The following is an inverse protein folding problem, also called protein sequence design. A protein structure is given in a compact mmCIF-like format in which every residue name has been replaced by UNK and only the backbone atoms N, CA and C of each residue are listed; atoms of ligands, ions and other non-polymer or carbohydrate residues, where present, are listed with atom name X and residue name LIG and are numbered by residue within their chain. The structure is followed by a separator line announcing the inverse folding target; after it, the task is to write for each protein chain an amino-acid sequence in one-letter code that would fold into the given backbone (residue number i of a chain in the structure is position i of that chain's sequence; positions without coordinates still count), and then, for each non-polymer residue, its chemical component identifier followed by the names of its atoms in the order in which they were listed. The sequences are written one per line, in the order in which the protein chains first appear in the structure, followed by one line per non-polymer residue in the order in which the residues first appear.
data_IF_281782917776
#
_entry.id   IF_281782917776
#
_cell.length_a   1.000
_cell.length_b   1.000
_cell.length_c   1.000
_cell.angle_alpha   90.00
_cell.angle_beta   90.00
_cell.angle_gamma   90.00
#
_symmetry.space_group_name_H-M   'P 1'
#
loop_
_entity.id
_entity.type
_entity.pdbx_description
1 polymer ?
#
# COMPACT_ATOMS: atom_id res chain seq x y z
N UNK A 1 24.64 16.10 9.72
CA UNK A 1 23.17 16.86 10.02
C UNK A 1 22.58 15.66 10.61
N UNK A 2 21.77 14.64 10.42
CA UNK A 2 21.39 13.52 10.46
C UNK A 2 21.40 12.84 12.05
N UNK A 3 22.87 12.09 12.30
CA UNK A 3 23.00 11.97 13.42
C UNK A 3 23.42 13.51 14.64
N UNK A 4 23.92 13.81 14.45
CA UNK A 4 24.21 15.49 14.95
C UNK A 4 23.78 17.04 14.98
N UNK A 5 22.79 16.83 14.77
CA UNK A 5 22.16 18.18 14.03
C UNK A 5 22.32 19.60 15.08
N UNK A 6 22.75 19.41 16.42
CA UNK A 6 22.98 20.61 17.52
C UNK A 6 24.47 20.61 16.85
N UNK A 7 25.36 19.91 16.71
CA UNK A 7 26.86 20.24 15.92
C UNK A 7 27.03 20.36 14.93
N UNK A 8 26.09 20.04 13.92
CA UNK A 8 26.38 20.76 12.45
C UNK A 8 25.88 21.96 12.62
N UNK A 9 24.79 22.66 13.54
CA UNK A 9 24.27 24.16 13.64
C UNK A 9 25.13 24.92 13.97
N UNK A 10 25.98 24.77 14.97
CA UNK A 10 27.14 25.64 15.19
C UNK A 10 28.16 25.41 14.50
N UNK A 11 28.48 24.58 13.73
CA UNK A 11 29.77 24.50 12.83
C UNK A 11 29.31 25.36 11.44
N UNK A 12 28.09 25.31 10.63
CA UNK A 12 27.56 26.08 9.73
C UNK A 12 27.76 27.57 10.24
N UNK A 13 27.08 27.58 11.45
CA UNK A 13 27.11 29.49 12.14
C UNK A 13 28.65 29.70 12.32
N UNK A 14 29.54 29.17 12.48
CA UNK A 14 31.40 29.43 12.85
C UNK A 14 31.70 29.79 11.18
N UNK A 15 31.36 28.79 10.07
CA UNK A 15 31.74 28.98 8.81
C UNK A 15 31.27 30.07 8.40
N UNK A 16 30.18 30.25 8.21
CA UNK A 16 29.44 31.99 7.51
C UNK A 16 30.00 32.86 8.41
N UNK A 17 30.05 32.83 9.87
CA UNK A 17 30.71 34.39 10.56
C UNK A 17 32.35 34.10 10.09
N UNK A 18 33.00 33.28 8.71
CA UNK A 18 34.36 34.30 9.16
C UNK A 18 34.97 35.14 8.56
N UNK A 19 34.38 35.31 7.19
CA UNK A 19 34.22 36.84 7.03
C UNK A 19 33.19 37.98 7.39
N UNK A 20 32.41 37.98 8.14
CA UNK A 20 32.03 39.07 8.94
C UNK A 20 32.21 39.71 10.10
N UNK A 21 32.21 38.22 11.02
CA UNK A 21 32.44 38.27 12.45
C UNK A 21 33.36 37.04 12.94
N UNK A 22 35.02 37.91 12.46
CA UNK A 22 35.86 36.07 13.14
C UNK A 22 36.10 35.85 14.53
N UNK A 23 35.06 37.13 15.44
CA UNK A 23 35.24 36.78 16.98
C UNK A 23 34.08 35.78 17.15
N UNK A 24 33.01 35.86 16.58
CA UNK A 24 31.48 35.24 16.32
C UNK A 24 32.07 33.50 15.88
N UNK A 25 32.99 33.79 15.12
CA UNK A 25 33.04 32.31 14.07
C UNK A 25 34.56 31.51 15.07
N UNK A 26 34.78 32.11 16.00
CA UNK A 26 35.97 31.75 16.61
C UNK A 26 34.80 31.16 17.85
N UNK A 27 34.16 32.09 18.20
CA UNK A 27 33.13 31.77 19.47
C UNK A 27 32.10 30.29 18.87
N UNK A 28 31.92 30.09 17.94
CA UNK A 28 30.72 28.80 17.84
C UNK A 28 31.69 27.71 17.44
N UNK A 29 33.05 27.67 16.56
CA UNK A 29 33.75 26.81 16.46
C UNK A 29 33.79 26.32 17.93
N UNK A 30 34.22 27.23 19.37
CA UNK A 30 34.78 26.09 20.40
C UNK A 30 33.42 25.96 20.66
N UNK A 31 32.38 26.21 20.71
CA UNK A 31 30.70 25.38 21.16
C UNK A 31 30.63 24.38 20.37
N UNK A 32 31.31 24.12 19.06
CA UNK A 32 31.28 22.96 18.40
C UNK A 32 31.86 21.70 18.93
N UNK A 33 33.12 22.12 19.54
CA UNK A 33 34.03 21.09 20.13
C UNK A 33 33.16 21.10 21.36
N UNK A 34 32.84 21.95 22.47
CA UNK A 34 32.21 21.65 23.20
C UNK A 34 31.34 20.58 23.17
N UNK A 35 30.37 20.42 22.13
CA UNK A 35 29.00 19.66 22.10
C UNK A 35 29.62 18.44 21.89
N UNK A 36 30.53 18.27 21.05
CA UNK A 36 31.19 17.09 20.38
C UNK A 36 32.04 16.17 21.17
N UNK A 37 32.76 17.02 22.50
CA UNK A 37 33.38 16.64 23.91
C UNK A 37 32.24 15.71 24.42
N UNK A 38 30.92 16.54 24.94
CA UNK A 38 29.99 16.24 25.98
C UNK A 38 29.57 15.29 25.24
N UNK A 39 29.30 15.42 24.06
CA UNK A 39 29.01 13.96 23.82
C UNK A 39 29.35 12.86 23.83
N UNK A 40 30.86 12.71 23.51
CA UNK A 40 31.38 11.56 23.58
C UNK A 40 31.87 11.22 25.11
N UNK A 41 31.81 11.63 26.00
CA UNK A 41 31.67 11.74 27.36
C UNK A 41 30.17 11.39 28.01
N UNK A 42 29.23 11.07 26.94
CA UNK A 42 27.43 10.32 27.79
C UNK A 42 27.44 9.04 26.86
N UNK A 43 28.33 9.40 25.63
CA UNK A 43 28.16 8.24 24.91
C UNK A 43 29.38 7.03 24.68
N UNK A 44 30.24 7.60 24.70
CA UNK A 44 31.48 6.67 24.94
C UNK A 44 31.98 6.19 26.19
N UNK A 45 31.88 5.28 26.38
CA UNK A 45 32.04 4.53 27.57
C UNK A 45 33.68 3.77 28.22
N UNK A 46 34.20 4.13 26.81
CA UNK A 46 35.72 4.37 27.14
C UNK A 46 36.61 5.29 28.11
N UNK A 47 35.37 6.58 27.78
CA UNK A 47 36.05 7.83 28.88
C UNK A 47 35.61 7.45 30.57
N UNK A 48 36.51 8.39 30.94
CA UNK A 48 36.39 8.79 32.17
C UNK A 48 36.24 9.71 32.78
N UNK A 49 35.23 10.37 33.64
CA UNK A 49 34.49 11.31 34.44
C UNK A 49 35.73 12.47 34.42
N UNK A 50 35.98 13.99 33.82
CA UNK A 50 36.60 14.92 33.98
C UNK A 50 36.31 15.32 35.33
N UNK A 51 38.06 15.61 36.63
CA UNK A 51 36.98 16.38 37.44
C UNK A 51 36.33 17.69 37.39
N UNK A 52 36.58 18.39 36.04
CA UNK A 52 35.68 19.50 36.15
C UNK A 52 34.62 19.06 34.59
N UNK A 53 33.24 19.68 34.59
CA UNK A 53 32.69 19.31 33.36
C UNK A 53 32.84 20.84 32.07
N UNK A 54 34.25 21.40 32.40
CA UNK A 54 34.57 22.36 31.09
C UNK A 54 35.33 22.05 30.18
N UNK A 55 35.44 22.74 29.30
CA UNK A 55 36.05 22.31 28.25
C UNK A 55 37.19 21.90 28.16
N UNK A 56 38.05 22.71 29.01
CA UNK A 56 39.46 22.46 29.26
C UNK A 56 39.86 21.21 30.14
N UNK A 57 38.90 20.70 30.96
CA UNK A 57 39.10 19.57 31.67
C UNK A 57 39.04 18.42 30.95
N UNK A 58 37.90 18.41 29.94
CA UNK A 58 37.58 17.49 28.87
C UNK A 58 38.29 17.09 28.07
N UNK A 59 39.07 18.12 27.27
CA UNK A 59 40.44 17.69 26.64
C UNK A 59 41.73 17.79 27.00
N UNK A 60 41.65 17.55 28.29
CA UNK A 60 42.86 17.40 29.10
C UNK A 60 43.00 16.10 29.89
N UNK A 61 41.65 15.75 30.11
CA UNK A 61 41.56 14.44 30.59
C UNK A 61 42.31 12.77 30.09
N UNK A 62 43.13 12.10 30.88
CA UNK A 62 44.14 10.92 30.40
C UNK A 62 43.01 10.52 29.25
N UNK A 63 41.88 9.23 29.60
CA UNK A 63 41.33 8.88 28.56
C UNK A 63 40.93 9.21 27.64
N UNK A 64 40.15 10.33 27.52
CA UNK A 64 40.64 11.15 26.16
C UNK A 64 41.61 11.45 25.42
N UNK A 65 42.77 12.07 25.76
CA UNK A 65 43.94 11.64 24.88
C UNK A 65 43.93 10.93 24.45
N UNK A 66 44.09 9.83 25.05
CA UNK A 66 44.27 8.42 24.77
C UNK A 66 43.59 7.81 23.74
N UNK A 67 41.97 8.37 23.89
CA UNK A 67 41.03 7.77 22.24
C UNK A 67 41.08 8.99 21.23
N UNK A 68 41.30 10.47 21.43
CA UNK A 68 41.99 10.75 20.11
C UNK A 68 43.09 11.07 19.51
N UNK A 69 44.29 10.82 20.63
CA UNK A 69 45.68 10.75 20.15
C UNK A 69 46.37 12.55 19.99
N UNK A 70 46.97 12.46 20.19
CA UNK A 70 47.95 13.83 20.33
C UNK A 70 47.44 14.98 19.34
N UNK A 71 47.48 14.47 18.09
CA UNK A 71 47.10 15.53 16.96
C UNK A 71 45.57 15.88 16.78
N UNK A 72 44.85 15.33 17.14
CA UNK A 72 43.00 15.52 17.36
C UNK A 72 43.34 16.52 18.70
N UNK A 73 44.16 15.99 19.60
CA UNK A 73 43.91 16.85 20.76
C UNK A 73 44.41 18.71 20.84
N UNK A 74 45.43 18.44 19.85
CA UNK A 74 46.00 19.67 19.71
C UNK A 74 45.14 20.50 18.76
N UNK A 75 44.27 20.01 17.59
CA UNK A 75 43.18 21.01 16.72
C UNK A 75 42.78 21.49 17.74
N UNK A 76 41.63 20.50 18.96
CA UNK A 76 40.91 20.76 19.36
C UNK A 76 41.22 21.93 20.80
N UNK A 77 42.12 21.99 21.35
CA UNK A 77 42.89 22.80 22.05
C UNK A 77 43.24 23.77 21.56
N UNK A 78 43.51 24.24 20.30
CA UNK A 78 43.60 25.33 19.44
C UNK A 78 42.74 26.17 19.37
N UNK A 79 41.41 25.31 18.55
CA UNK A 79 40.03 25.76 18.77
C UNK A 79 39.57 26.57 20.11
N UNK A 80 39.56 25.49 21.22
CA UNK A 80 39.37 25.88 22.71
C UNK A 80 40.36 27.93 22.91
N UNK A 81 41.50 27.75 22.55
CA UNK A 81 42.35 29.09 23.24
C UNK A 81 42.00 30.27 22.52
N UNK A 82 41.65 29.83 20.95
CA UNK A 82 40.92 30.91 20.21
C UNK A 82 39.76 31.50 20.33
N UNK A 83 38.66 30.18 20.38
CA UNK A 83 37.18 31.04 21.26
C UNK A 83 37.79 31.56 22.71
N UNK A 84 38.30 31.18 23.67
CA UNK A 84 38.47 31.87 24.49
C UNK A 84 39.04 33.41 24.54
N UNK A 85 40.07 33.28 23.76
CA UNK A 85 40.89 34.86 23.41
C UNK A 85 39.80 35.40 22.62
N UNK A 86 38.82 35.12 21.62
CA UNK A 86 37.95 35.79 20.99
C UNK A 86 36.51 36.32 22.07
N UNK A 87 36.27 35.69 22.98
CA UNK A 87 35.74 35.87 24.18
C UNK A 87 36.37 36.77 25.32
N UNK A 88 36.83 36.55 25.87
CA UNK A 88 37.94 37.44 26.87
C UNK A 88 38.81 38.67 26.77
N UNK A 89 39.28 38.78 25.24
CA UNK A 89 40.34 39.63 24.81
C UNK A 89 39.38 40.86 24.13
N UNK A 90 39.82 42.18 24.92
CA UNK A 90 39.66 43.48 23.54
C UNK A 90 40.15 44.09 22.66
N UNK A 91 41.35 43.23 22.35
CA UNK A 91 41.97 43.08 20.72
C UNK A 91 40.97 42.75 19.58
N UNK A 92 40.93 43.43 18.60
CA UNK A 92 40.37 42.35 17.51
C UNK A 92 40.71 41.23 17.18
N UNK A 93 40.11 40.22 16.52
CA UNK A 93 40.25 38.87 15.87
C UNK A 93 40.79 38.98 14.80
N UNK A 94 41.85 38.80 14.00
CA UNK A 94 42.01 38.59 12.54
C UNK A 94 41.35 37.09 11.98
N UNK A 95 41.11 37.76 11.02
CA UNK A 95 40.23 36.94 9.93
C UNK A 95 40.90 35.23 9.90
N UNK A 96 42.29 35.90 10.34
CA UNK A 96 43.42 34.92 9.67
C UNK A 96 43.29 33.28 10.71
N UNK A 97 42.83 34.01 12.08
CA UNK A 97 42.98 33.28 13.26
C UNK A 97 41.26 31.68 13.30
N UNK A 98 40.60 32.59 12.34
CA UNK A 98 38.86 32.55 12.49
C UNK A 98 39.11 31.04 11.43
N UNK A 99 39.44 31.58 10.26
CA UNK A 99 40.01 30.67 9.05
C UNK A 99 40.92 29.53 10.00
N UNK A 100 41.93 29.31 10.66
CA UNK A 100 42.56 28.61 11.17
C UNK A 100 42.06 27.94 12.24
N UNK A 101 40.65 28.29 12.87
CA UNK A 101 39.90 27.61 13.60
C UNK A 101 39.25 27.03 13.33
N UNK A 102 38.59 27.02 12.10
CA UNK A 102 37.43 26.31 11.28
C UNK A 102 37.95 25.31 10.24
N UNK A 103 39.18 25.78 9.82
CA UNK A 103 39.97 24.76 9.49
C UNK A 103 40.41 23.16 10.41
N UNK A 104 40.95 23.61 11.78
CA UNK A 104 41.04 22.68 12.67
C UNK A 104 39.46 22.24 12.89
N UNK A 105 38.51 23.04 13.10
CA UNK A 105 36.83 22.18 13.29
C UNK A 105 37.13 21.30 12.19
N UNK A 106 36.87 21.55 11.06
CA UNK A 106 36.92 20.36 9.91
C UNK A 106 37.53 19.00 10.34
N UNK A 107 38.88 19.09 10.40
CA UNK A 107 39.78 17.62 11.16
C UNK A 107 39.13 17.31 11.95
N UNK A 108 38.97 17.96 13.49
CA UNK A 108 38.50 17.43 14.23
C UNK A 108 37.06 16.99 14.39
N UNK A 109 36.23 17.07 13.32
CA UNK A 109 34.79 17.04 13.25
C UNK A 109 34.87 15.53 12.26
N UNK A 110 35.75 15.74 11.24
CA UNK A 110 36.09 14.54 10.26
C UNK A 110 36.48 13.25 11.26
N UNK A 111 37.69 13.51 11.72
CA UNK A 111 37.77 12.31 12.86
C UNK A 111 36.64 11.89 14.22
N UNK A 112 35.82 12.95 14.51
CA UNK A 112 34.86 12.29 15.03
C UNK A 112 33.75 11.78 14.22
N UNK A 113 33.39 11.96 12.95
CA UNK A 113 32.10 11.32 12.42
C UNK A 113 33.27 9.91 11.75
N UNK A 114 34.30 9.91 11.43
CA UNK A 114 34.93 8.30 11.15
C UNK A 114 35.02 7.68 12.14
N UNK A 115 35.20 7.91 13.72
CA UNK A 115 35.02 7.37 14.73
C UNK A 115 33.62 6.54 15.11
N UNK A 116 32.33 7.86 15.00
CA UNK A 116 31.55 7.80 15.51
C UNK A 116 29.82 7.37 14.50
N UNK A 117 30.31 7.43 13.42
CA UNK A 117 28.97 7.51 12.31
C UNK A 117 29.18 5.77 12.58
N UNK A 118 28.03 5.64 12.59
CA UNK A 118 26.91 4.53 12.97
C UNK A 118 26.80 3.64 11.35
N UNK A 119 26.14 4.28 10.80
CA UNK A 119 26.19 3.35 9.17
C UNK A 119 27.33 3.93 8.71
N UNK A 120 27.91 2.72 7.78
CA UNK A 120 29.03 2.50 6.98
C UNK A 120 28.94 4.02 5.89
N UNK A 121 27.64 3.46 5.03
CA UNK A 121 27.77 4.13 3.86
C UNK A 121 26.85 5.86 4.58
N UNK A 122 27.13 6.40 5.37
CA UNK A 122 27.61 8.11 5.93
C UNK A 122 28.60 8.11 6.68
N UNK A 123 29.75 7.10 6.08
CA UNK A 123 31.16 7.60 6.34
C UNK A 123 31.79 8.72 5.82
N UNK A 124 32.70 9.54 5.97
CA UNK A 124 33.04 10.77 5.82
C UNK A 124 33.99 10.14 4.29
N UNK A 125 34.44 10.26 3.05
CA UNK A 125 35.50 9.76 2.32
C UNK A 125 36.67 10.07 2.55
N UNK A 126 37.28 9.04 2.47
CA UNK A 126 38.62 9.03 2.55
C UNK A 126 39.09 10.18 2.00
N UNK A 127 40.23 10.77 2.35
CA UNK A 127 40.89 11.82 2.05
C UNK A 127 40.09 13.67 1.67
N UNK A 128 38.99 13.28 2.49
CA UNK A 128 38.08 14.65 2.25
C UNK A 128 38.50 15.87 3.14
N UNK A 129 39.51 17.09 1.91
CA UNK A 129 40.46 17.97 2.63
C UNK A 129 39.10 19.33 2.70
N UNK A 130 39.63 19.99 3.67
CA UNK A 130 39.21 21.63 3.78
C UNK A 130 39.24 22.15 2.64
N UNK A 131 38.38 22.78 2.04
CA UNK A 131 38.08 23.68 0.76
C UNK A 131 37.89 24.92 0.98
N UNK A 132 38.65 25.72 1.44
CA UNK A 132 38.92 27.28 1.75
C UNK A 132 37.98 27.90 0.65
N UNK A 133 37.75 27.38 -0.71
CA UNK A 133 36.63 28.25 -1.43
C UNK A 133 35.42 27.85 -1.39
N UNK A 134 34.97 27.08 -0.88
CA UNK A 134 33.83 26.27 -0.29
C UNK A 134 33.00 27.49 1.38
N UNK A 135 33.98 27.97 2.12
CA UNK A 135 33.33 29.20 3.04
C UNK A 135 32.61 30.36 1.47
N UNK A 136 31.01 30.17 2.89
CA UNK A 136 30.80 31.07 2.28
C UNK A 136 31.39 32.87 1.94
N UNK A 137 31.37 33.37 1.43
CA UNK A 137 31.73 35.12 1.11
C UNK A 137 30.80 35.45 0.93
N UNK A 138 30.66 36.79 1.71
CA UNK A 138 29.96 37.90 0.98
C UNK A 138 29.09 37.99 -0.33
N UNK A 139 28.45 37.82 -0.19
CA UNK A 139 27.55 38.16 -2.00
C UNK A 139 27.89 39.58 -1.92
N UNK A 140 28.68 40.11 -3.26
CA UNK A 140 28.86 41.44 -3.65
C UNK A 140 27.38 42.27 -3.43
N UNK A 141 27.63 43.62 -3.46
CA UNK A 141 26.03 44.63 -3.79
C UNK A 141 25.44 44.03 -4.44
N UNK A 142 26.14 43.67 -5.85
CA UNK A 142 25.28 43.67 -7.16
C UNK A 142 24.79 42.11 -6.98
N UNK A 143 25.61 41.01 -6.62
CA UNK A 143 24.81 39.59 -6.31
C UNK A 143 23.73 39.69 -5.53
N UNK A 144 24.02 40.66 -4.53
CA UNK A 144 22.50 40.22 -3.66
C UNK A 144 21.73 40.89 -4.12
N UNK A 145 21.54 42.23 -4.77
CA UNK A 145 20.50 42.33 -5.74
C UNK A 145 19.78 41.87 -6.47
N UNK A 146 21.22 41.20 -7.12
CA UNK A 146 20.36 40.28 -8.80
C UNK A 146 19.95 39.14 -7.71
N UNK A 147 19.89 38.72 -6.95
CA UNK A 147 19.69 37.89 -6.30
C UNK A 147 18.08 37.89 -5.50
N UNK A 148 18.17 39.06 -5.30
CA UNK A 148 17.14 39.78 -4.59
C UNK A 148 15.79 39.59 -5.55
N UNK A 149 16.58 40.24 -6.60
CA UNK A 149 15.36 40.20 -8.09
C UNK A 149 14.97 38.86 -8.70
N UNK A 150 15.78 38.09 -8.53
CA UNK A 150 15.46 36.51 -8.93
C UNK A 150 14.59 36.36 -8.23
N UNK A 151 14.81 36.31 -7.26
CA UNK A 151 13.49 35.63 -5.30
C UNK A 151 12.27 36.14 -5.86
N UNK A 152 11.93 37.74 -6.05
CA UNK A 152 10.84 38.64 -6.41
C UNK A 152 10.37 37.87 -7.66
N UNK A 153 11.07 38.01 -8.49
CA UNK A 153 10.25 37.40 -9.96
C UNK A 153 9.75 35.95 -9.75
N UNK A 154 10.52 34.63 -8.93
CA UNK A 154 9.92 33.98 -8.93
C UNK A 154 8.77 34.00 -7.80
N UNK A 155 8.68 34.50 -6.79
CA UNK A 155 7.90 34.86 -5.54
C UNK A 155 6.37 35.37 -7.11
N UNK A 156 6.77 36.56 -8.07
CA UNK A 156 5.60 36.56 -8.93
C UNK A 156 5.38 35.60 -9.58
N UNK A 157 5.70 34.66 -10.20
CA UNK A 157 5.40 33.72 -11.00
C UNK A 157 4.92 32.35 -10.49
N UNK A 158 5.41 32.39 -9.04
CA UNK A 158 4.75 31.08 -8.53
C UNK A 158 2.99 31.66 -7.90
N UNK A 159 2.82 33.06 -7.35
CA UNK A 159 1.99 33.96 -7.31
C UNK A 159 0.94 33.73 -8.34
N UNK A 160 1.30 33.81 -9.70
CA UNK A 160 0.78 34.05 -11.19
C UNK A 160 0.24 32.48 -11.04
N UNK A 161 1.07 31.50 -10.99
CA UNK A 161 0.44 29.86 -11.31
C UNK A 161 -0.43 29.53 -9.84
N UNK A 162 -0.67 30.49 -8.75
CA UNK A 162 -1.29 30.01 -7.69
C UNK A 162 -2.89 30.34 -8.10
N UNK A 163 -2.58 31.59 -8.53
CA UNK A 163 -3.94 31.94 -8.98
C UNK A 163 -4.42 31.12 -10.35
N UNK A 164 -3.60 31.17 -11.18
CA UNK A 164 -4.26 30.51 -12.17
C UNK A 164 -4.77 28.85 -11.82
N UNK A 165 -4.29 28.35 -10.53
CA UNK A 165 -4.21 27.07 -10.21
C UNK A 165 -5.83 27.29 -9.76
N UNK A 166 -5.83 28.35 -8.48
CA UNK A 166 -7.05 28.63 -7.81
C UNK A 166 -8.44 28.94 -9.01
N UNK A 167 -8.26 29.80 -10.31
CA UNK A 167 -9.70 30.13 -11.27
C UNK A 167 -9.88 28.57 -11.86
N UNK A 168 -8.88 27.61 -12.16
CA UNK A 168 -9.19 26.20 -12.42
C UNK A 168 -9.95 25.54 -11.69
N UNK A 169 -9.42 25.41 -10.22
CA UNK A 169 -10.15 24.51 -9.30
C UNK A 169 -11.98 25.44 -9.14
N UNK A 170 -11.87 26.46 -8.79
CA UNK A 170 -12.97 27.01 -8.85
C UNK A 170 -14.07 26.96 -10.08
N UNK A 171 -13.44 26.35 -11.45
CA UNK A 171 -14.40 26.24 -12.71
C UNK A 171 -14.64 24.57 -12.31
N UNK A 172 -13.92 23.67 -11.87
CA UNK A 172 -14.33 22.76 -12.10
C UNK A 172 -14.99 22.17 -10.92
N UNK A 173 -15.20 22.89 -9.75
CA UNK A 173 -16.00 22.84 -8.80
C UNK A 173 -17.41 22.98 -9.21
N UNK A 174 -17.37 23.97 -9.87
CA UNK A 174 -18.89 24.82 -10.70
C UNK A 174 -19.30 23.75 -11.70
N UNK A 175 -18.56 23.26 -12.31
CA UNK A 175 -19.30 22.29 -13.03
C UNK A 175 -19.60 20.83 -12.64
N UNK A 176 -18.64 20.29 -11.56
CA UNK A 176 -18.82 19.07 -10.74
C UNK A 176 -20.07 19.27 -10.00
N UNK A 177 -20.29 20.44 -9.25
CA UNK A 177 -21.86 20.22 -8.53
C UNK A 177 -22.91 20.90 -9.71
N UNK A 178 -22.47 21.07 -10.81
CA UNK A 178 -23.60 21.33 -11.94
C UNK A 178 -24.42 19.58 -12.26
N UNK A 179 -22.54 18.90 -12.71
CA UNK A 179 -23.18 17.24 -12.65
C UNK A 179 -23.54 16.39 -11.61
N UNK A 180 -23.23 17.15 -10.24
CA UNK A 180 -24.08 16.88 -9.41
C UNK A 180 -25.66 16.74 -9.55
N UNK A 181 -26.06 17.90 -9.65
CA UNK A 181 -27.67 18.34 -10.09
C UNK A 181 -28.39 17.14 -11.08
N UNK A 182 -27.49 17.44 -12.01
CA UNK A 182 -28.27 16.57 -13.42
C UNK A 182 -28.36 15.30 -12.66
N UNK A 183 -27.27 15.07 -12.26
CA UNK A 183 -27.11 13.04 -11.53
C UNK A 183 -28.62 12.85 -10.78
N UNK A 184 -28.77 14.14 -10.01
CA UNK A 184 -30.03 13.56 -8.98
C UNK A 184 -31.08 13.96 -9.87
N UNK A 185 -31.29 14.97 -10.61
CA UNK A 185 -32.51 14.73 -11.58
C UNK A 185 -32.67 13.37 -12.02
N UNK A 186 -31.97 12.83 -12.89
CA UNK A 186 -31.77 11.46 -13.54
C UNK A 186 -32.35 10.51 -13.24
N UNK A 187 -31.62 10.25 -12.00
CA UNK A 187 -32.20 9.30 -10.85
C UNK A 187 -33.31 9.12 -10.11
N UNK A 188 -33.76 10.63 -9.83
CA UNK A 188 -35.53 10.80 -9.81
C UNK A 188 -36.20 10.80 -10.64
N UNK A 189 -35.87 10.84 -12.23
CA UNK A 189 -37.06 10.37 -13.27
C UNK A 189 -36.72 9.10 -13.68
N UNK A 190 -35.51 8.66 -13.46
CA UNK A 190 -35.55 6.94 -13.74
C UNK A 190 -36.50 6.71 -12.51
N UNK A 191 -36.61 6.84 -11.30
CA UNK A 191 -36.96 5.71 -10.18
C UNK A 191 -38.79 6.05 -10.27
N UNK A 192 -39.20 7.22 -10.84
CA UNK A 192 -40.48 7.72 -11.19
C UNK A 192 -41.04 6.64 -12.21
N UNK A 193 -39.89 6.71 -13.26
CA UNK A 193 -39.95 5.96 -14.72
C UNK A 193 -40.31 4.20 -14.25
N UNK A 194 -39.01 3.97 -13.52
CA UNK A 194 -39.37 2.41 -13.21
C UNK A 194 -40.44 1.98 -12.19
N UNK A 195 -40.45 2.84 -11.10
CA UNK A 195 -42.13 2.68 -10.32
C UNK A 195 -43.18 2.51 -11.08
N UNK A 196 -43.40 3.53 -12.38
CA UNK A 196 -44.69 3.60 -12.98
C UNK A 196 -44.64 2.15 -14.11
N UNK A 197 -43.38 1.51 -14.50
CA UNK A 197 -43.52 0.67 -15.41
C UNK A 197 -43.54 -0.78 -14.99
N UNK A 198 -42.69 -0.32 -13.63
CA UNK A 198 -43.44 -1.67 -12.42
C UNK A 198 -44.79 -1.90 -12.43
N UNK A 199 -45.39 -0.94 -12.12
CA UNK A 199 -47.04 -1.23 -12.26
C UNK A 199 -47.54 -1.39 -13.24
N UNK A 200 -47.23 -1.48 -14.34
CA UNK A 200 -47.70 -1.79 -15.42
C UNK A 200 -47.36 -3.37 -15.62
N UNK A 201 -48.42 -4.51 -15.53
CA UNK A 201 -48.34 -5.96 -15.92
C UNK A 201 -47.77 -6.16 -17.14
N UNK A 202 -46.17 -7.21 -16.49
CA UNK A 202 -45.35 -7.48 -17.60
C UNK A 202 -46.49 -8.88 -17.96
N UNK A 203 -46.32 -8.70 -19.91
CA UNK A 203 -47.00 -9.66 -20.61
C UNK A 203 -45.99 -9.89 -21.58
N UNK A 204 -44.60 -9.60 -21.55
CA UNK A 204 -43.92 -10.56 -22.23
C UNK A 204 -43.41 -11.94 -22.08
N UNK A 205 -43.46 -12.71 -23.07
CA UNK A 205 -43.02 -13.78 -23.04
C UNK A 205 -41.68 -14.28 -22.64
N UNK A 206 -40.78 -14.28 -21.39
CA UNK A 206 -39.79 -13.83 -21.60
C UNK A 206 -38.82 -15.55 -21.90
N UNK A 207 -39.75 -16.83 -22.39
CA UNK A 207 -39.27 -18.29 -22.78
C UNK A 207 -38.65 -18.07 -21.73
N UNK A 208 -38.93 -18.36 -21.06
CA UNK A 208 -38.38 -18.90 -19.48
C UNK A 208 -38.55 -20.28 -19.79
N UNK A 209 -39.29 -21.07 -20.13
CA UNK A 209 -39.29 -22.89 -20.48
C UNK A 209 -38.39 -22.98 -21.07
N UNK A 210 -38.24 -22.63 -22.70
CA UNK A 210 -37.09 -22.79 -23.41
C UNK A 210 -35.75 -22.67 -22.97
N UNK A 211 -35.71 -21.57 -22.10
CA UNK A 211 -33.98 -21.15 -21.47
C UNK A 211 -33.89 -22.12 -20.67
N UNK A 212 -34.88 -22.85 -19.73
CA UNK A 212 -34.61 -23.88 -19.10
C UNK A 212 -34.40 -25.23 -19.35
N UNK A 213 -35.20 -25.43 -20.22
CA UNK A 213 -34.74 -27.07 -20.84
C UNK A 213 -33.21 -26.87 -21.70
N UNK A 214 -33.18 -25.85 -22.13
CA UNK A 214 -31.55 -25.68 -22.54
C UNK A 214 -30.87 -25.25 -21.54
N UNK A 215 -30.69 -25.11 -20.73
CA UNK A 215 -29.93 -25.09 -19.40
C UNK A 215 -29.36 -26.45 -18.76
N UNK A 216 -30.94 -27.34 -18.77
CA UNK A 216 -30.90 -28.82 -18.31
C UNK A 216 -29.99 -29.72 -19.24
N UNK A 217 -30.28 -29.36 -20.26
CA UNK A 217 -29.90 -29.86 -21.25
C UNK A 217 -28.07 -29.65 -21.42
N UNK A 218 -27.56 -28.38 -21.32
CA UNK A 218 -26.20 -27.76 -20.70
C UNK A 218 -25.80 -28.60 -19.70
N UNK A 219 -26.49 -28.87 -18.53
CA UNK A 219 -25.68 -29.12 -17.53
C UNK A 219 -25.42 -31.03 -17.57
N UNK A 220 -26.66 -31.40 -18.20
CA UNK A 220 -26.26 -33.07 -18.42
C UNK A 220 -24.78 -32.87 -19.53
N UNK A 221 -24.92 -32.14 -20.48
CA UNK A 221 -23.98 -32.21 -21.45
C UNK A 221 -21.94 -31.66 -20.46
N UNK A 222 -22.29 -30.75 -19.85
CA UNK A 222 -20.85 -30.35 -18.72
C UNK A 222 -20.74 -31.29 -17.86
N UNK A 223 -21.63 -32.81 -18.01
CA UNK A 223 -21.39 -33.50 -16.48
C UNK A 223 -21.33 -34.66 -17.17
N UNK A 224 -20.74 -34.57 -18.76
CA UNK A 224 -20.45 -35.92 -19.78
C UNK A 224 -21.48 -36.86 -20.34
N UNK A 225 -22.87 -36.24 -20.41
CA UNK A 225 -24.03 -37.01 -20.74
C UNK A 225 -24.16 -36.21 -21.76
N UNK A 226 -23.35 -35.71 -23.20
CA UNK A 226 -23.39 -35.72 -24.93
C UNK A 226 -24.24 -36.21 -25.50
N UNK A 227 -24.66 -37.88 -25.13
CA UNK A 227 -25.21 -38.13 -26.35
C UNK A 227 -26.48 -39.05 -26.06
N UNK A 228 -27.40 -38.18 -25.59
CA UNK A 228 -28.46 -38.35 -24.99
C UNK A 228 -29.67 -38.85 -26.61
N UNK A 229 -30.23 -40.14 -26.59
CA UNK A 229 -31.18 -40.42 -27.91
C UNK A 229 -32.71 -40.02 -27.24
N UNK A 230 -33.45 -39.13 -27.94
CA UNK A 230 -34.86 -39.74 -27.62
C UNK A 230 -35.54 -40.73 -28.10
N UNK A 231 -35.96 -41.17 -26.91
CA UNK A 231 -36.95 -42.75 -26.66
C UNK A 231 -35.79 -43.77 -25.87
N UNK A 232 -34.84 -43.76 -25.48
CA UNK A 232 -33.72 -44.05 -25.21
C UNK A 232 -33.15 -43.51 -24.01
N UNK A 233 -32.92 -42.84 -23.96
CA UNK A 233 -32.29 -41.83 -22.98
C UNK A 233 -32.99 -40.58 -22.53
N UNK A 234 -33.99 -40.36 -23.34
CA UNK A 234 -34.51 -39.29 -23.41
C UNK A 234 -35.64 -39.32 -23.33
N UNK A 235 -36.95 -39.09 -22.80
CA UNK A 235 -38.56 -39.24 -22.38
C UNK A 235 -38.66 -40.86 -22.64
N UNK A 236 -38.14 -41.40 -21.77
CA UNK A 236 -37.67 -43.31 -21.66
C UNK A 236 -38.82 -43.86 -20.97
N UNK A 237 -40.13 -45.05 -22.04
CA UNK A 237 -41.24 -45.24 -21.69
C UNK A 237 -41.28 -46.16 -20.88
N UNK A 238 -41.68 -46.38 -19.31
CA UNK A 238 -41.86 -47.34 -18.98
C UNK A 238 -43.60 -47.90 -18.71
N UNK A 239 -43.19 -49.03 -19.54
CA UNK A 239 -44.44 -50.27 -20.02
C UNK A 239 -45.38 -50.39 -18.77
N UNK A 240 -45.12 -50.41 -17.16
CA UNK A 240 -45.43 -51.33 -16.39
C UNK A 240 -45.09 -51.05 -14.87
N UNK A 241 -46.28 -50.57 -13.79
CA UNK A 241 -45.56 -49.98 -12.41
C UNK A 241 -45.79 -48.97 -12.05
N UNK A 242 -46.16 -47.72 -13.14
CA UNK A 242 -46.75 -46.66 -12.62
C UNK A 242 -48.15 -46.72 -12.24
N UNK A 243 -48.14 -45.56 -11.26
CA UNK A 243 -49.35 -45.32 -11.00
C UNK A 243 -50.45 -44.39 -11.58
N UNK A 244 -50.49 -44.75 -12.68
CA UNK A 244 -51.50 -44.21 -13.74
C UNK A 244 -52.48 -45.07 -14.19
N UNK A 245 -53.67 -44.62 -15.11
CA UNK A 245 -54.53 -45.01 -15.61
C UNK A 245 -53.95 -46.63 -16.42
N UNK A 246 -53.11 -46.41 -16.86
CA UNK A 246 -52.68 -47.08 -18.07
C UNK A 246 -51.41 -48.04 -17.84
N UNK A 247 -50.89 -47.69 -16.56
CA UNK A 247 -49.88 -48.43 -15.84
C UNK A 247 -48.48 -47.39 -16.32
N UNK A 248 -48.40 -47.29 -16.91
CA UNK A 248 -47.10 -46.60 -18.07
C UNK A 248 -47.21 -45.07 -17.95
N UNK A 249 -45.57 -44.58 -17.46
CA UNK A 249 -44.67 -43.70 -17.70
C UNK A 249 -43.94 -43.14 -18.57
N UNK A 250 -43.17 -42.00 -18.53
CA UNK A 250 -42.26 -41.26 -19.72
C UNK A 250 -41.42 -41.01 -18.35
N UNK A 251 -39.78 -41.31 -18.19
CA UNK A 251 -38.82 -40.50 -17.45
C UNK A 251 -38.17 -39.34 -18.21
N UNK A 252 -37.93 -38.17 -17.69
CA UNK A 252 -37.49 -37.52 -18.51
C UNK A 252 -35.93 -37.79 -19.43
N UNK A 253 -34.82 -37.96 -18.16
CA UNK A 253 -33.80 -38.39 -18.65
C UNK A 253 -33.23 -39.81 -17.80
N UNK A 254 -32.91 -40.51 -18.52
CA UNK A 254 -32.33 -42.02 -18.10
C UNK A 254 -30.99 -41.91 -18.18
N UNK A 255 -29.89 -41.67 -17.29
CA UNK A 255 -28.63 -41.89 -17.19
C UNK A 255 -28.24 -43.41 -17.46
N UNK A 256 -27.58 -43.80 -18.91
CA UNK A 256 -26.71 -45.29 -18.64
C UNK A 256 -25.74 -45.64 -18.41
N UNK A 257 -25.36 -46.34 -17.49
CA UNK A 257 -23.99 -47.27 -17.75
C UNK A 257 -23.66 -47.77 -19.27
N UNK A 258 -22.10 -48.12 -19.54
CA UNK A 258 -21.40 -48.82 -20.41
C UNK A 258 -22.44 -50.32 -20.19
N UNK A 259 -22.65 -50.55 -18.65
CA UNK A 259 -23.20 -52.01 -19.00
C UNK A 259 -24.85 -52.16 -19.28
N UNK A 260 -25.51 -51.09 -19.76
CA UNK A 260 -26.86 -51.18 -20.47
C UNK A 260 -28.11 -51.11 -19.06
N UNK A 261 -27.01 -50.85 -17.46
CA UNK A 261 -28.12 -50.74 -16.32
C UNK A 261 -28.37 -49.23 -16.37
N UNK A 262 -29.35 -48.97 -16.00
CA UNK A 262 -29.62 -47.47 -15.16
C UNK A 262 -28.92 -46.69 -14.29
N UNK A 263 -27.87 -45.58 -14.33
CA UNK A 263 -26.94 -44.93 -13.10
C UNK A 263 -28.04 -44.31 -12.29
N UNK A 264 -28.73 -43.44 -13.14
CA UNK A 264 -29.49 -42.12 -12.39
C UNK A 264 -30.64 -42.41 -13.56
N UNK A 265 -31.77 -41.30 -12.93
CA UNK A 265 -32.83 -40.76 -13.34
C UNK A 265 -33.12 -39.35 -12.97
N UNK A 266 -33.18 -38.54 -14.39
CA UNK A 266 -33.67 -36.91 -13.89
C UNK A 266 -35.13 -36.84 -14.23
N UNK A 267 -35.63 -36.43 -13.48
CA UNK A 267 -36.92 -35.53 -13.69
C UNK A 267 -36.89 -34.20 -13.44
N UNK A 268 -37.62 -33.46 -14.52
CA UNK A 268 -37.51 -32.18 -15.01
C UNK A 268 -38.30 -31.40 -14.90
N UNK A 269 -38.95 -30.81 -13.62
CA UNK A 269 -40.25 -30.30 -13.68
C UNK A 269 -40.43 -28.99 -14.29
N UNK A 270 -41.71 -29.02 -14.93
CA UNK A 270 -42.04 -27.69 -15.98
C UNK A 270 -42.00 -26.25 -15.22
N UNK A 271 -42.36 -26.48 -13.51
CA UNK A 271 -42.51 -24.93 -12.79
C UNK A 271 -41.49 -24.66 -12.45
N UNK A 272 -40.95 -23.56 -12.17
CA UNK A 272 -39.87 -22.97 -11.34
C UNK A 272 -39.90 -23.10 -10.06
N UNK A 273 -41.11 -23.18 -9.45
CA UNK A 273 -41.42 -22.43 -8.04
C UNK A 273 -40.18 -23.58 -7.04
N UNK A 274 -40.61 -24.93 -7.04
CA UNK A 274 -39.69 -26.36 -6.26
C UNK A 274 -39.47 -26.93 -6.96
N UNK A 275 -38.09 -27.82 -7.27
CA UNK A 275 -37.79 -29.00 -8.20
C UNK A 275 -38.10 -29.80 -6.89
N UNK A 276 -38.40 -30.00 -5.53
CA UNK A 276 -39.30 -31.06 -4.78
C UNK A 276 -40.29 -31.67 -5.11
N UNK A 277 -41.16 -31.13 -5.63
CA UNK A 277 -42.69 -31.41 -6.42
C UNK A 277 -42.40 -32.74 -7.21
N UNK A 278 -40.99 -32.63 -8.00
CA UNK A 278 -40.61 -34.25 -8.58
C UNK A 278 -40.02 -35.00 -7.78
N UNK A 279 -39.93 -35.45 -6.47
CA UNK A 279 -39.12 -35.73 -5.90
C UNK A 279 -39.86 -36.89 -5.89
N UNK A 280 -41.52 -37.06 -5.56
CA UNK A 280 -42.26 -38.78 -5.65
C UNK A 280 -42.10 -39.19 -6.99
N UNK A 281 -41.79 -38.52 -8.07
CA UNK A 281 -42.27 -39.09 -9.17
C UNK A 281 -40.92 -39.19 -9.59
N UNK A 282 -39.78 -39.03 -9.52
CA UNK A 282 -38.16 -39.34 -9.72
C UNK A 282 -38.17 -40.79 -8.98
N UNK A 283 -38.46 -40.94 -7.77
CA UNK A 283 -38.80 -42.41 -6.79
C UNK A 283 -39.27 -42.87 -7.52
N UNK A 284 -40.56 -43.18 -8.62
CA UNK A 284 -41.18 -43.92 -8.63
C UNK A 284 -40.84 -44.86 -10.27
N UNK A 285 -40.17 -43.47 -10.63
CA UNK A 285 -39.42 -43.75 -11.69
C UNK A 285 -38.06 -44.83 -11.74
N UNK A 286 -37.54 -44.44 -10.40
CA UNK A 286 -36.33 -45.15 -10.06
C UNK A 286 -36.40 -46.62 -9.26
N UNK A 287 -37.89 -46.57 -8.75
CA UNK A 287 -38.71 -47.84 -8.23
C UNK A 287 -39.19 -48.96 -9.81
N UNK A 288 -39.65 -48.28 -10.37
CA UNK A 288 -39.85 -48.86 -11.84
C UNK A 288 -38.51 -49.52 -12.68
N UNK A 289 -37.84 -48.57 -12.83
CA UNK A 289 -36.47 -49.00 -13.60
C UNK A 289 -35.89 -50.31 -12.99
N UNK A 290 -35.72 -49.98 -11.30
CA UNK A 290 -35.05 -51.37 -10.72
C UNK A 290 -35.83 -52.43 -10.85
N UNK A 291 -36.83 -52.70 -10.98
CA UNK A 291 -37.93 -53.60 -11.10
C UNK A 291 -37.28 -54.49 -12.39
N UNK A 292 -37.15 -53.69 -13.30
CA UNK A 292 -36.56 -54.19 -14.96
C UNK A 292 -35.29 -54.67 -15.07
N UNK A 293 -34.50 -53.74 -14.55
CA UNK A 293 -33.08 -54.00 -14.60
C UNK A 293 -32.00 -54.03 -13.15
N UNK A 294 -33.03 -54.97 -12.26
CA UNK A 294 -32.47 -55.52 -11.38
C UNK A 294 -31.30 -54.19 -10.46
N UNK A 295 -31.17 -52.67 -10.55
CA UNK A 295 -29.95 -52.16 -10.16
C UNK A 295 -30.85 -50.76 -9.91
N UNK A 296 -30.75 -50.29 -8.44
CA UNK A 296 -31.27 -49.05 -8.42
C UNK A 296 -30.48 -47.62 -8.94
N UNK A 297 -30.90 -46.87 -9.98
CA UNK A 297 -30.07 -45.79 -10.12
C UNK A 297 -30.77 -44.76 -9.22
N UNK A 298 -29.54 -43.67 -8.74
CA UNK A 298 -29.23 -42.87 -8.20
C UNK A 298 -30.79 -41.63 -8.84
N UNK A 299 -31.54 -40.76 -7.90
CA UNK A 299 -32.32 -39.77 -7.88
C UNK A 299 -31.84 -38.66 -8.18
N UNK A 300 -32.17 -37.78 -9.23
CA UNK A 300 -32.45 -36.71 -9.59
C UNK A 300 -33.48 -35.67 -10.07
N UNK A 301 -34.12 -34.77 -9.08
CA UNK A 301 -34.86 -33.68 -9.92
C UNK A 301 -34.73 -32.18 -10.03
N UNK A 302 -34.79 -31.54 -10.86
CA UNK A 302 -34.40 -30.13 -11.08
C UNK A 302 -35.82 -29.21 -11.65
N UNK A 303 -35.32 -28.10 -11.57
CA UNK A 303 -36.65 -26.94 -12.04
C UNK A 303 -35.39 -26.31 -13.15
N UNK A 304 -34.37 -26.89 -13.39
CA UNK A 304 -33.07 -26.55 -14.52
C UNK A 304 -32.41 -25.14 -13.38
N UNK A 305 -32.50 -24.66 -12.56
CA UNK A 305 -32.23 -23.83 -11.53
C UNK A 305 -31.48 -24.18 -10.25
N UNK A 306 -32.55 -25.40 -9.85
CA UNK A 306 -31.68 -26.25 -8.34
C UNK A 306 -32.08 -27.76 -8.83
N UNK A 307 -31.01 -28.41 -8.74
CA UNK A 307 -30.62 -29.76 -8.63
C UNK A 307 -30.26 -30.13 -7.47
N UNK A 308 -31.14 -31.30 -7.08
CA UNK A 308 -31.31 -32.02 -6.04
C UNK A 308 -31.16 -33.56 -6.46
N UNK A 309 -30.15 -34.06 -5.52
CA UNK A 309 -29.57 -35.53 -5.25
C UNK A 309 -30.35 -36.26 -4.42
N UNK A 310 -30.94 -37.86 -4.55
CA UNK A 310 -31.48 -37.92 -4.28
C UNK A 310 -31.20 -39.90 -3.96
N UNK A 311 -30.19 -40.32 -3.29
CA UNK A 311 -29.64 -42.03 -3.09
C UNK A 311 -30.22 -42.83 -2.07
N UNK A 312 -31.85 -42.76 -2.53
CA UNK A 312 -32.52 -43.84 -1.30
C UNK A 312 -32.37 -45.53 -1.30
N UNK A 313 -31.51 -45.42 -1.95
CA UNK A 313 -31.16 -47.05 -2.25
C UNK A 313 -30.10 -47.48 -0.85
N UNK A 314 -29.33 -46.60 -0.75
CA UNK A 314 -28.29 -46.09 0.29
C UNK A 314 -28.69 -45.66 1.92
N UNK A 315 -30.05 -45.08 1.06
CA UNK A 315 -30.71 -44.50 2.45
C UNK A 315 -30.59 -42.59 2.81
N UNK A 316 -29.59 -42.20 2.00
CA UNK A 316 -29.20 -40.85 2.13
C UNK A 316 -30.17 -40.34 1.75
N UNK A 317 -30.68 -39.14 2.88
CA UNK A 317 -31.94 -37.73 2.17
C UNK A 317 -30.97 -37.33 1.43
N UNK A 318 -32.29 -36.31 0.26
CA UNK A 318 -32.42 -35.63 -0.83
C UNK A 318 -30.83 -34.55 -0.19
N UNK A 319 -30.85 -34.06 -1.17
CA UNK A 319 -29.44 -32.68 -0.79
C UNK A 319 -29.40 -31.94 -1.89
N UNK A 320 -29.30 -30.69 -2.47
CA UNK A 320 -29.16 -29.70 -3.51
C UNK A 320 -27.68 -30.10 -4.52
#
# INVERSE_FOLDING_TARGET
RAEWPALYDEAIRAERLIHHDPRAACFYARRAIEITARWMYDKDSSLSEPYKKDLAAMLHEPSFRQLVGPTINAKMDLIRRHGNNAVHKAAPVPKTVAEASIKELFHSLYWFARTYTRQAAALPPTGLEFDTSAVPRPLSPQARALKQAELKAKEAEDEARFKEQAEQLAAERAQNADLARQLEELKSQIAVAKAANQAVRDTHDYDEQATRDAFIDLLLKEAGWDLLTRGKDTEYPIATGMPTKTGKGYVDYVLWGDDGKPLAVVEAKRTQRDARDGQQQAKLYADALEKQFNRRPVIFYTNGYETYLWDDGLGYPPRQ
#
